data_IF_097353411663
#
_entry.id   IF_097353411663
#
_cell.length_a   1.000
_cell.length_b   1.000
_cell.length_c   1.000
_cell.angle_alpha   90.00
_cell.angle_beta   90.00
_cell.angle_gamma   90.00
#
_symmetry.space_group_name_H-M   'P 1'
#
loop_
_entity.id
_entity.type
_entity.pdbx_description
1 polymer ?
#
# COMPACT_ATOMS: atom_id res chain seq x y z
N UNK A 1 13.30 14.79 -16.19
CA UNK A 1 12.80 13.22 -17.08
C UNK A 1 13.25 13.07 -18.30
N UNK A 2 13.42 12.15 -18.20
CA UNK A 2 14.23 11.46 -20.06
C UNK A 2 14.88 10.20 -19.94
N UNK A 3 15.71 10.12 -21.06
CA UNK A 3 16.43 8.95 -20.97
C UNK A 3 17.00 8.31 -19.81
N UNK A 4 16.48 6.81 -19.61
CA UNK A 4 16.91 5.97 -18.53
C UNK A 4 18.36 5.98 -18.56
N UNK A 5 19.38 5.80 -19.54
CA UNK A 5 20.82 5.81 -19.47
C UNK A 5 21.39 7.28 -18.95
N UNK A 6 21.18 7.99 -19.11
CA UNK A 6 21.05 9.25 -18.22
C UNK A 6 20.80 9.56 -17.03
N UNK A 7 21.94 9.13 -15.79
CA UNK A 7 21.25 9.31 -14.40
C UNK A 7 21.18 10.56 -13.78
N UNK A 8 21.11 11.68 -14.49
CA UNK A 8 20.61 12.65 -14.07
C UNK A 8 19.09 13.32 -13.95
N UNK A 9 18.42 12.13 -15.10
CA UNK A 9 17.25 12.10 -15.12
C UNK A 9 16.81 11.27 -13.64
N UNK A 10 15.76 11.95 -13.09
CA UNK A 10 14.94 11.24 -11.60
C UNK A 10 14.27 9.56 -12.58
N UNK A 11 13.70 9.94 -13.33
CA UNK A 11 12.44 9.15 -13.93
C UNK A 11 12.47 9.13 -15.54
N UNK A 12 12.18 8.16 -15.87
CA UNK A 12 12.02 7.36 -17.56
C UNK A 12 10.01 7.95 -17.93
N UNK A 13 9.88 7.35 -18.92
CA UNK A 13 8.48 7.15 -19.47
C UNK A 13 7.93 6.32 -18.76
N UNK A 14 6.60 6.37 -19.05
CA UNK A 14 5.62 4.81 -18.39
C UNK A 14 5.73 3.70 -19.34
N UNK A 15 5.18 2.64 -18.98
CA UNK A 15 5.66 1.34 -19.40
C UNK A 15 5.55 1.30 -20.99
N UNK A 16 3.79 1.71 -21.19
CA UNK A 16 3.16 1.76 -22.28
C UNK A 16 2.37 2.55 -22.95
N UNK A 17 1.92 2.50 -23.82
CA UNK A 17 0.78 3.50 -24.64
C UNK A 17 -0.65 3.74 -23.64
N UNK A 18 -1.07 2.46 -23.46
CA UNK A 18 -2.24 2.11 -22.15
C UNK A 18 -2.07 2.52 -21.32
N UNK A 19 -0.76 2.37 -20.56
CA UNK A 19 -0.10 3.59 -19.52
C UNK A 19 -0.37 4.73 -19.61
N UNK A 20 0.31 5.58 -20.59
CA UNK A 20 0.14 6.64 -20.91
C UNK A 20 -0.77 7.81 -21.16
N UNK A 21 -2.23 6.42 -22.16
CA UNK A 21 -3.64 6.99 -22.21
C UNK A 21 -4.26 7.04 -20.95
N UNK A 22 -4.04 6.09 -20.17
CA UNK A 22 -4.85 6.13 -18.99
C UNK A 22 -4.68 7.48 -18.08
N UNK A 23 -2.68 7.36 -18.08
CA UNK A 23 -2.82 8.68 -16.66
C UNK A 23 -2.59 10.17 -17.97
N UNK A 24 -2.46 10.16 -19.09
CA UNK A 24 -3.34 11.05 -19.79
C UNK A 24 -4.57 11.29 -19.49
N UNK A 25 -5.64 11.03 -19.40
CA UNK A 25 -6.85 10.55 -19.11
C UNK A 25 -7.45 11.40 -17.57
N UNK A 26 -6.08 11.01 -16.98
CA UNK A 26 -6.36 11.24 -15.66
C UNK A 26 -5.84 12.87 -15.49
N UNK A 27 -5.22 13.37 -16.06
CA UNK A 27 -4.45 14.28 -15.67
C UNK A 27 -6.00 15.91 -16.52
N UNK A 28 -6.47 14.99 -17.82
CA UNK A 28 -7.35 15.82 -18.75
C UNK A 28 -8.42 15.77 -17.92
N UNK A 29 -9.11 14.96 -16.82
CA UNK A 29 -10.44 14.24 -16.13
C UNK A 29 -9.72 15.78 -14.93
N UNK A 30 -8.85 15.94 -13.97
CA UNK A 30 -8.14 16.90 -13.00
C UNK A 30 -7.82 18.28 -13.55
N UNK A 31 -8.09 18.47 -14.90
CA UNK A 31 -8.73 20.11 -15.80
C UNK A 31 -9.77 19.87 -16.02
N UNK A 32 -10.76 19.26 -16.35
CA UNK A 32 -12.43 19.53 -16.52
C UNK A 32 -12.95 19.39 -14.89
N UNK A 33 -13.14 18.25 -14.30
CA UNK A 33 -14.06 18.43 -13.42
C UNK A 33 -14.01 19.42 -12.10
N UNK A 34 -14.47 20.06 -11.23
CA UNK A 34 -14.93 20.91 -10.73
C UNK A 34 -13.72 21.04 -9.61
N UNK A 35 -14.48 19.32 -8.85
CA UNK A 35 -13.57 19.01 -8.00
C UNK A 35 -12.04 18.89 -8.03
N UNK A 36 -11.35 19.26 -8.62
CA UNK A 36 -10.09 18.95 -9.06
C UNK A 36 -9.63 20.27 -8.68
N UNK A 37 -8.28 20.34 -8.53
CA UNK A 37 -6.99 21.21 -8.76
C UNK A 37 -5.93 20.78 -9.00
N UNK A 38 -5.28 20.80 -10.16
CA UNK A 38 -3.72 20.50 -11.02
C UNK A 38 -2.59 21.57 -9.84
N UNK A 39 -2.14 21.44 -9.08
CA UNK A 39 -0.90 22.20 -8.32
C UNK A 39 0.28 21.59 -8.82
N UNK A 40 0.56 20.91 -9.45
CA UNK A 40 1.77 21.25 -10.43
C UNK A 40 1.70 19.67 -11.50
N UNK A 41 2.55 19.65 -12.76
CA UNK A 41 2.80 18.90 -13.52
C UNK A 41 1.65 19.05 -14.12
N UNK A 42 0.75 17.94 -14.93
CA UNK A 42 -0.33 17.80 -15.71
C UNK A 42 0.21 17.89 -17.10
N UNK A 43 1.64 17.79 -17.41
CA UNK A 43 1.80 17.49 -19.34
C UNK A 43 2.14 16.05 -19.33
N UNK A 44 2.17 15.44 -20.52
CA UNK A 44 2.04 14.48 -21.07
C UNK A 44 2.58 14.66 -22.56
N UNK A 45 3.50 13.81 -22.48
CA UNK A 45 4.41 14.07 -24.40
C UNK A 45 4.20 12.33 -24.74
N UNK A 46 4.30 12.29 -25.88
CA UNK A 46 3.96 10.71 -26.35
C UNK A 46 4.80 10.67 -27.96
N UNK A 47 6.44 12.21 -28.22
CA UNK A 47 6.65 11.90 -29.17
C UNK A 47 7.76 11.40 -29.60
N UNK A 48 8.47 11.21 -28.53
CA UNK A 48 10.00 10.23 -28.74
C UNK A 48 9.59 9.45 -27.57
N UNK A 49 8.70 9.18 -26.63
CA UNK A 49 8.56 8.39 -25.11
C UNK A 49 7.20 8.76 -24.87
N UNK A 50 6.72 7.50 -23.88
CA UNK A 50 5.22 7.71 -23.37
C UNK A 50 5.77 8.45 -22.01
N UNK A 51 6.11 9.98 -21.79
CA UNK A 51 6.58 10.17 -21.31
C UNK A 51 4.46 11.35 -20.13
N UNK A 52 4.89 11.17 -19.05
CA UNK A 52 3.80 11.97 -17.89
C UNK A 52 4.31 12.12 -16.72
N UNK A 53 4.64 14.14 -16.92
CA UNK A 53 4.99 14.61 -15.90
C UNK A 53 4.74 14.26 -14.76
N UNK A 54 5.13 14.21 -13.62
CA UNK A 54 5.09 14.35 -12.33
C UNK A 54 3.96 15.33 -11.88
N UNK A 55 2.90 14.43 -11.45
CA UNK A 55 1.70 15.56 -11.05
C UNK A 55 0.78 15.56 -9.56
N UNK A 56 0.70 16.78 -8.97
CA UNK A 56 -0.17 16.59 -7.89
C UNK A 56 -1.38 17.68 -8.21
N UNK A 57 -2.46 16.37 -7.66
CA UNK A 57 -3.71 17.06 -8.04
C UNK A 57 -4.46 17.32 -6.27
N UNK A 58 -4.86 18.46 -6.30
CA UNK A 58 -5.91 18.51 -5.29
C UNK A 58 -7.43 18.23 -5.48
N UNK A 59 -7.71 17.61 -4.10
CA UNK A 59 -9.60 17.37 -4.09
C UNK A 59 -9.94 17.70 -3.46
N UNK A 60 -11.19 18.56 -3.75
CA UNK A 60 -12.11 18.86 -2.64
C UNK A 60 -13.57 17.65 -2.34
N UNK A 61 -13.56 16.70 -3.01
CA UNK A 61 -13.93 15.18 -2.56
C UNK A 61 -13.19 13.87 -2.47
N UNK A 62 -13.12 13.57 -1.01
CA UNK A 62 -12.36 12.25 -0.86
C UNK A 62 -12.55 10.65 -1.23
N UNK A 63 -14.10 10.89 -2.26
CA UNK A 63 -14.27 9.55 -2.42
C UNK A 63 -13.98 9.71 -4.05
N UNK A 64 -13.53 10.78 -4.22
CA UNK A 64 -13.30 10.98 -6.29
C UNK A 64 -12.29 10.00 -6.77
N UNK A 65 -12.64 9.71 -7.67
CA UNK A 65 -11.74 8.28 -8.90
C UNK A 65 -10.92 8.90 -8.56
N UNK A 66 -9.96 9.49 -8.68
CA UNK A 66 -8.43 10.01 -8.59
C UNK A 66 -8.06 9.55 -7.19
N UNK A 67 -8.83 9.57 -5.84
CA UNK A 67 -8.53 8.96 -4.50
C UNK A 67 -8.32 7.67 -4.27
N UNK A 68 -8.86 7.04 -5.32
CA UNK A 68 -9.53 5.27 -5.11
C UNK A 68 -8.82 4.63 -6.08
N UNK A 69 -8.74 5.07 -7.66
CA UNK A 69 -8.25 4.40 -8.70
C UNK A 69 -6.53 4.39 -8.24
N UNK A 70 -6.43 3.35 -8.41
CA UNK A 70 -4.77 2.84 -8.38
C UNK A 70 -4.40 2.78 -10.36
N UNK A 71 -3.82 4.44 -10.23
CA UNK A 71 -3.31 4.93 -11.56
C UNK A 71 -1.69 4.08 -12.42
N UNK A 72 -1.09 3.65 -11.54
CA UNK A 72 0.30 3.12 -11.60
C UNK A 72 0.98 3.82 -12.25
N UNK A 73 1.59 5.35 -11.97
CA UNK A 73 1.90 6.02 -12.50
C UNK A 73 2.10 7.04 -11.74
N UNK A 74 2.77 8.77 -12.21
CA UNK A 74 3.32 10.07 -11.29
C UNK A 74 2.52 10.59 -11.62
N UNK A 75 1.06 10.23 -10.75
CA UNK A 75 -0.05 11.05 -10.18
C UNK A 75 -0.61 10.52 -8.76
N UNK A 76 -0.15 11.89 -8.47
CA UNK A 76 -0.49 12.03 -6.87
C UNK A 76 -1.63 12.80 -6.44
N UNK A 77 -2.77 12.57 -5.63
CA UNK A 77 -4.10 12.44 -5.56
C UNK A 77 -4.38 13.31 -3.69
N UNK A 78 -4.16 14.55 -3.21
CA UNK A 78 -4.42 15.13 -2.03
C UNK A 78 -5.66 15.71 -1.77
N UNK A 79 -6.24 15.17 -0.67
CA UNK A 79 -7.17 15.53 0.38
C UNK A 79 -7.24 16.04 1.64
N UNK A 80 -7.27 17.80 1.48
CA UNK A 80 -6.86 18.22 2.53
C UNK A 80 -8.16 18.48 3.77
N UNK A 81 -8.13 18.04 4.73
CA UNK A 81 -8.97 17.70 6.41
C UNK A 81 -8.37 18.46 7.18
N UNK A 82 -9.81 19.02 8.05
CA UNK A 82 -9.93 19.76 9.26
C UNK A 82 -8.93 19.27 10.54
N UNK A 83 -8.31 19.75 10.81
CA UNK A 83 -7.81 19.17 12.27
C UNK A 83 -8.45 18.03 13.25
N UNK A 84 -9.58 18.48 13.35
CA UNK A 84 -10.64 18.47 14.17
C UNK A 84 -11.41 17.47 13.95
N UNK A 85 -11.25 16.70 12.57
CA UNK A 85 -11.43 15.70 11.48
C UNK A 85 -10.66 14.32 11.55
N UNK A 86 -9.50 14.41 12.03
CA UNK A 86 -8.29 14.01 11.97
C UNK A 86 -8.99 12.06 12.44
N UNK A 87 -9.75 11.87 13.36
CA UNK A 87 -10.24 10.38 13.87
C UNK A 87 -11.40 10.24 12.53
N UNK A 88 -11.94 10.84 11.92
CA UNK A 88 -12.82 10.16 11.09
C UNK A 88 -12.17 10.62 9.39
N UNK A 89 -11.01 11.45 9.06
CA UNK A 89 -9.93 10.82 8.13
C UNK A 89 -8.91 9.81 8.39
N UNK A 90 -8.46 9.06 9.88
CA UNK A 90 -8.31 7.75 10.14
C UNK A 90 -9.18 6.71 9.03
N UNK A 91 -10.42 6.71 9.58
CA UNK A 91 -11.61 5.74 9.00
C UNK A 91 -11.77 5.78 7.59
N UNK A 92 -11.62 7.16 7.10
CA UNK A 92 -11.40 7.38 5.74
C UNK A 92 -10.63 6.71 5.03
N UNK A 93 -9.09 6.90 5.18
CA UNK A 93 -8.26 5.96 4.96
C UNK A 93 -8.35 4.67 4.47
N UNK A 94 -8.81 3.98 6.27
CA UNK A 94 -8.97 2.77 6.39
C UNK A 94 -9.89 2.21 4.77
N UNK A 95 -11.15 2.67 5.29
CA UNK A 95 -12.00 2.56 3.66
C UNK A 95 -11.90 3.08 2.54
N UNK A 96 -10.56 3.67 2.30
CA UNK A 96 -10.66 4.30 0.97
C UNK A 96 -10.05 3.78 -0.18
N UNK A 97 -9.32 2.46 0.07
CA UNK A 97 -8.95 1.58 -1.23
C UNK A 97 -9.32 -0.32 -0.72
N UNK A 98 -9.37 -0.91 -1.83
CA UNK A 98 -9.45 -2.24 -1.59
C UNK A 98 -8.26 -2.93 -1.29
N UNK A 99 -7.09 -2.23 -1.67
CA UNK A 99 -5.55 -2.67 -1.70
C UNK A 99 -4.64 -2.07 -0.30
N UNK A 100 -4.01 -2.82 0.67
CA UNK A 100 -3.39 -2.61 1.84
C UNK A 100 -1.86 -3.22 1.45
N UNK A 101 -1.09 -2.85 0.43
CA UNK A 101 0.17 -2.76 0.35
C UNK A 101 1.18 -2.19 1.34
N UNK A 102 1.26 -0.88 0.74
CA UNK A 102 2.06 0.32 1.82
C UNK A 102 0.73 1.35 2.08
N UNK A 103 1.75 1.89 3.17
CA UNK A 103 1.37 2.92 4.26
C UNK A 103 2.43 3.67 4.59
N UNK A 104 1.96 4.93 4.82
CA UNK A 104 2.43 5.69 5.88
C UNK A 104 1.68 7.11 6.49
N UNK A 105 2.32 7.27 7.48
CA UNK A 105 2.04 8.55 8.80
C UNK A 105 3.12 9.38 8.17
N UNK A 106 3.15 10.51 8.32
CA UNK A 106 3.97 11.80 8.68
C UNK A 106 3.67 12.20 10.07
N UNK A 107 3.86 12.27 11.31
CA UNK A 107 3.45 13.38 12.74
C UNK A 107 4.25 13.74 13.50
N UNK A 108 4.66 14.75 13.93
CA UNK A 108 5.64 15.08 14.89
C UNK A 108 4.72 14.75 16.18
N UNK A 109 3.17 14.26 16.45
CA UNK A 109 2.24 14.40 18.04
C UNK A 109 2.77 12.67 17.66
N UNK A 110 3.48 12.30 19.06
CA UNK A 110 3.65 10.84 19.55
C UNK A 110 2.45 10.30 19.69
N UNK A 111 0.91 10.78 19.86
CA UNK A 111 -0.26 10.62 20.43
C UNK A 111 -0.72 10.67 19.12
N UNK A 112 -0.91 11.09 18.41
CA UNK A 112 -1.58 11.09 16.68
C UNK A 112 -1.05 9.94 15.61
N UNK A 113 0.30 9.77 16.24
CA UNK A 113 1.39 8.66 15.31
C UNK A 113 0.74 7.70 15.58
N UNK A 114 0.05 7.07 17.34
CA UNK A 114 -0.04 5.90 18.00
C UNK A 114 -1.66 5.80 17.74
N UNK A 115 -2.11 7.01 17.67
CA UNK A 115 -4.21 6.63 17.20
C UNK A 115 -4.01 6.03 15.66
N UNK A 116 -3.37 6.96 14.64
CA UNK A 116 -3.01 6.97 13.34
C UNK A 116 -2.81 5.35 12.83
N UNK A 117 -1.55 4.55 13.88
CA UNK A 117 -1.03 3.25 13.64
C UNK A 117 -2.11 2.42 14.11
N UNK A 118 -2.74 2.27 14.88
CA UNK A 118 -4.00 1.92 15.68
C UNK A 118 -4.74 1.72 15.08
N UNK A 119 -5.51 2.86 14.35
CA UNK A 119 -6.44 2.62 12.91
C UNK A 119 -6.58 2.28 12.00
N UNK A 120 -5.36 2.03 11.90
CA UNK A 120 -4.80 1.95 9.78
C UNK A 120 -3.89 0.38 10.12
N UNK A 121 -3.95 -0.46 11.37
CA UNK A 121 -3.69 -1.31 11.19
C UNK A 121 -3.82 -2.52 10.21
N UNK A 122 -5.13 -2.77 9.67
CA UNK A 122 -5.23 -3.25 8.19
C UNK A 122 -5.10 -2.68 6.97
N UNK A 123 -4.98 -1.46 7.27
CA UNK A 123 -4.76 -0.38 6.00
C UNK A 123 -3.70 -1.15 4.88
N UNK A 124 -2.45 -1.26 5.71
CA UNK A 124 -1.19 -1.54 4.75
C UNK A 124 -0.28 -3.10 5.74
N UNK A 125 -0.05 -3.77 4.72
CA UNK A 125 1.30 -4.67 5.18
C UNK A 125 2.14 -4.04 5.44
N UNK A 126 2.60 -3.01 4.61
CA UNK A 126 4.16 -2.22 5.42
C UNK A 126 3.83 -1.18 5.49
N UNK A 127 3.57 -0.94 6.53
CA UNK A 127 3.49 0.64 7.66
C UNK A 127 4.86 1.45 7.79
N UNK A 128 4.92 3.12 7.57
CA UNK A 128 5.74 3.78 7.87
C UNK A 128 5.74 4.69 8.18
N UNK A 129 6.24 5.24 9.82
CA UNK A 129 6.73 6.23 10.26
C UNK A 129 7.30 7.31 10.16
N UNK A 130 7.09 8.55 9.83
CA UNK A 130 8.45 8.93 9.55
C UNK A 130 9.23 8.84 8.49
N UNK A 131 9.46 8.21 7.66
CA UNK A 131 9.76 7.73 7.00
C UNK A 131 9.70 7.17 5.44
N UNK A 132 10.39 6.64 4.27
CA UNK A 132 9.70 6.69 3.11
C UNK A 132 8.29 5.84 2.80
N UNK A 133 7.86 6.54 2.28
CA UNK A 133 6.16 5.77 2.51
C UNK A 133 5.94 4.49 1.50
N UNK A 134 7.22 4.07 0.86
CA UNK A 134 6.99 2.50 0.25
C UNK A 134 8.75 2.36 -0.59
N UNK A 135 8.83 1.46 -0.76
CA UNK A 135 9.76 0.37 -1.37
C UNK A 135 10.92 -0.08 0.15
N UNK A 136 10.36 -1.18 0.42
CA UNK A 136 11.21 -1.82 1.44
C UNK A 136 12.79 -2.38 0.69
N UNK A 137 13.42 -2.24 1.25
CA UNK A 137 14.82 -2.54 1.51
C UNK A 137 15.12 -4.05 1.74
N UNK A 138 15.56 -4.76 0.91
CA UNK A 138 15.65 -6.06 1.17
C UNK A 138 17.24 -6.46 2.29
N UNK A 139 16.53 -6.77 3.00
CA UNK A 139 17.30 -7.53 4.66
C UNK A 139 17.01 -6.62 5.66
N UNK A 140 16.21 -5.06 5.38
CA UNK A 140 15.43 -4.43 6.78
C UNK A 140 14.31 -4.83 7.14
N UNK A 141 13.52 -4.73 5.91
CA UNK A 141 12.08 -5.06 6.34
C UNK A 141 11.13 -5.90 5.15
N UNK A 142 11.22 -7.06 5.36
CA UNK A 142 9.76 -8.07 4.74
C UNK A 142 8.95 -7.53 3.99
N UNK A 143 8.50 -7.93 2.57
CA UNK A 143 7.46 -7.18 1.84
C UNK A 143 6.34 -7.69 1.67
N UNK A 144 5.34 -7.02 1.82
CA UNK A 144 3.99 -7.67 1.30
C UNK A 144 2.68 -7.48 1.80
N UNK A 145 1.51 -7.59 1.57
CA UNK A 145 0.87 -6.98 1.64
C UNK A 145 -0.88 -7.68 1.64
N UNK A 146 -2.24 -7.35 2.81
CA UNK A 146 -3.61 -7.83 3.07
C UNK A 146 -4.02 -6.82 2.15
N UNK A 147 -5.52 -7.56 2.11
CA UNK A 147 -6.63 -6.70 1.17
C UNK A 147 -6.71 -7.65 -0.44
N UNK A 148 -6.53 -6.80 -1.09
CA UNK A 148 -6.51 -7.09 -2.86
C UNK A 148 -5.05 -7.09 -3.07
N UNK A 149 -4.19 -6.62 -2.20
CA UNK A 149 -2.64 -7.09 -2.82
C UNK A 149 -1.80 -7.69 -2.01
N UNK A 150 -2.56 -8.76 -1.70
CA UNK A 150 -2.17 -10.95 -1.66
C UNK A 150 -2.30 -11.23 0.02
N UNK A 151 -1.58 -12.25 -0.18
CA UNK A 151 -1.52 -13.08 1.16
C UNK A 151 -0.63 -12.80 1.87
N UNK A 152 -0.08 -11.10 2.13
CA UNK A 152 0.71 -10.95 2.87
C UNK A 152 1.81 -11.74 3.55
N UNK A 153 2.07 -12.48 3.00
CA UNK A 153 3.17 -13.54 3.30
C UNK A 153 4.93 -13.16 3.49
N UNK A 154 5.18 -11.84 3.31
CA UNK A 154 6.24 -11.21 3.82
C UNK A 154 7.28 -12.14 3.12
N UNK A 155 7.64 -11.59 1.59
CA UNK A 155 8.80 -12.08 0.99
C UNK A 155 10.28 -11.43 1.10
N UNK A 156 11.30 -12.56 1.02
CA UNK A 156 12.48 -11.54 2.23
C UNK A 156 12.32 -12.02 3.35
N UNK A 157 11.42 -12.68 3.92
CA UNK A 157 11.53 -13.36 5.45
C UNK A 157 11.23 -14.75 5.61
N UNK A 158 11.31 -15.71 6.47
CA UNK A 158 11.10 -17.33 6.86
C UNK A 158 9.49 -17.34 6.73
N UNK A 159 8.52 -16.09 6.86
CA UNK A 159 7.22 -16.46 6.67
C UNK A 159 6.62 -16.88 5.18
N UNK A 160 7.28 -16.40 4.21
CA UNK A 160 7.21 -16.28 2.71
C UNK A 160 6.85 -18.04 2.86
N UNK A 161 8.66 -18.43 3.16
CA UNK A 161 8.87 -20.08 3.01
C UNK A 161 8.37 -20.55 3.43
N UNK A 162 7.42 -20.55 4.36
CA UNK A 162 6.49 -21.57 5.19
C UNK A 162 5.41 -22.00 4.20
N UNK A 163 5.11 -21.07 3.01
CA UNK A 163 4.23 -21.10 1.31
C UNK A 163 4.83 -22.63 0.75
N UNK A 164 5.70 -22.88 1.26
CA UNK A 164 6.06 -23.52 -0.16
C UNK A 164 6.77 -25.53 0.44
N UNK A 165 6.87 -25.60 1.95
CA UNK A 165 6.49 -26.42 2.96
C UNK A 165 5.52 -26.80 3.35
N UNK A 166 5.69 -28.79 3.60
CA UNK A 166 4.31 -29.11 3.99
C UNK A 166 4.80 -29.55 5.43
N UNK A 167 4.61 -29.12 6.43
CA UNK A 167 5.03 -29.72 7.33
C UNK A 167 4.65 -30.85 8.22
N UNK A 168 5.52 -32.12 9.04
CA UNK A 168 5.01 -32.81 9.12
C UNK A 168 5.24 -33.11 10.61
N UNK A 169 4.18 -34.03 11.33
CA UNK A 169 4.68 -33.68 12.76
C UNK A 169 4.72 -35.62 12.87
N UNK A 170 5.52 -35.91 13.74
CA UNK A 170 5.16 -37.48 14.05
C UNK A 170 5.20 -37.76 15.58
N UNK A 171 4.63 -37.87 15.96
CA UNK A 171 4.69 -38.91 17.24
C UNK A 171 4.68 -39.84 17.38
N UNK A 172 5.65 -40.48 18.34
CA UNK A 172 6.33 -41.59 18.83
C UNK A 172 5.95 -41.78 20.31
N UNK A 173 5.52 -42.79 20.64
CA UNK A 173 5.08 -43.59 21.94
C UNK A 173 5.39 -44.77 22.09
N UNK A 174 6.45 -44.81 22.60
CA UNK A 174 7.45 -46.30 22.99
C UNK A 174 6.98 -47.36 24.01
N UNK A 175 6.01 -46.73 24.88
CA UNK A 175 5.13 -47.72 25.86
C UNK A 175 3.28 -47.19 25.05
N UNK A 176 3.00 -47.70 24.24
CA UNK A 176 1.76 -47.41 24.08
C UNK A 176 0.63 -47.74 25.42
N UNK A 177 -0.33 -46.61 25.43
CA UNK A 177 -1.19 -46.66 26.45
C UNK A 177 -2.27 -47.92 26.48
N UNK A 178 -2.65 -48.25 27.54
CA UNK A 178 -3.32 -49.72 27.83
C UNK A 178 -4.79 -49.17 28.09
N UNK A 179 -5.44 -47.82 28.34
CA UNK A 179 -6.36 -47.61 28.78
C UNK A 179 -7.14 -46.13 27.70
N UNK A 180 -7.84 -46.61 27.92
CA UNK A 180 -8.40 -45.49 26.74
C UNK A 180 -9.50 -44.26 27.20
N UNK A 181 -9.28 -44.60 28.49
CA UNK A 181 -10.08 -43.18 29.29
C UNK A 181 -9.33 -42.05 29.39
N UNK A 182 -9.40 -41.00 29.65
CA UNK A 182 -8.54 -39.69 29.75
C UNK A 182 -8.42 -39.87 31.15
N UNK A 183 -7.62 -39.12 32.27
CA UNK A 183 -7.08 -39.26 33.50
C UNK A 183 -8.27 -38.67 33.62
N UNK A 184 -9.30 -37.52 33.24
CA UNK A 184 -10.33 -37.27 34.79
C UNK A 184 -11.48 -38.14 34.54
N UNK A 185 -11.18 -38.88 33.70
CA UNK A 185 -12.69 -40.04 33.81
C UNK A 185 -11.94 -40.88 35.10
N UNK A 186 -11.12 -41.33 35.27
CA UNK A 186 -10.91 -42.07 36.36
C UNK A 186 -10.71 -41.76 38.32
N UNK A 187 -10.97 -40.40 37.75
CA UNK A 187 -11.48 -39.58 39.35
C UNK A 187 -12.93 -40.01 39.43
N UNK A 188 -13.13 -40.71 40.61
CA UNK A 188 -14.47 -41.22 41.05
C UNK A 188 -14.25 -41.72 42.20
#
# INVERSE_FOLDING_TARGET
MGDVTDFRNFMGAVIDKASWQKLHEAQEEARRAPQYKILCGGTADDKEGWFIAPTVVETTDPHARLMKEELFGPVVTLYVYEDAAFADTIALVDGGSDYGLTGAIFACDLGAAAAAQTGLRQAAGNFYINDKPTGAVVGQQPFGGGRASGTNDKAGSMWNLMRWISPRTIKETFVPPKDYRYPFMAER
#
